data_IF_195838649429
#
_entry.id   IF_195838649429
#
_cell.length_a   1.000
_cell.length_b   1.000
_cell.length_c   1.000
_cell.angle_alpha   90.00
_cell.angle_beta   90.00
_cell.angle_gamma   90.00
#
_symmetry.space_group_name_H-M   'P 1'
#
loop_
_entity.id
_entity.type
_entity.pdbx_description
1 polymer ?
#
# COMPACT_ATOMS: atom_id res chain seq x y z
N UNK A 1 -72.18 -30.16 -48.92
CA UNK A 1 -71.54 -30.27 -47.51
C UNK A 1 -70.19 -31.39 -47.84
N UNK A 2 -69.07 -30.52 -47.79
CA UNK A 2 -68.05 -30.99 -48.10
C UNK A 2 -67.36 -31.61 -47.27
N UNK A 3 -67.04 -33.10 -46.86
CA UNK A 3 -66.11 -33.59 -45.80
C UNK A 3 -64.60 -34.08 -46.66
N UNK A 4 -63.66 -33.70 -46.59
CA UNK A 4 -62.39 -33.98 -47.15
C UNK A 4 -61.41 -34.53 -46.08
N UNK A 5 -61.74 -35.85 -46.32
CA UNK A 5 -60.36 -36.94 -46.48
C UNK A 5 -59.92 -37.14 -47.69
N UNK A 6 -58.33 -37.22 -47.75
CA UNK A 6 -57.25 -38.08 -48.24
C UNK A 6 -56.17 -37.30 -48.13
N UNK A 7 -54.87 -37.75 -47.96
CA UNK A 7 -54.23 -38.60 -48.70
C UNK A 7 -53.10 -39.33 -48.13
N UNK A 8 -52.76 -41.08 -48.71
CA UNK A 8 -51.66 -41.49 -47.90
C UNK A 8 -50.58 -41.16 -49.21
N UNK A 9 -49.57 -41.16 -48.47
CA UNK A 9 -47.79 -41.54 -49.55
C UNK A 9 -47.09 -41.60 -48.97
N UNK A 10 -46.59 -43.09 -47.97
CA UNK A 10 -45.65 -43.80 -48.52
C UNK A 10 -44.25 -43.67 -49.28
N UNK A 11 -43.30 -44.04 -47.93
CA UNK A 11 -42.10 -44.59 -47.63
C UNK A 11 -41.09 -44.20 -48.87
N UNK A 12 -39.66 -43.68 -48.38
CA UNK A 12 -38.42 -43.90 -48.89
C UNK A 12 -37.93 -43.19 -47.94
N UNK A 13 -36.50 -43.40 -46.73
CA UNK A 13 -35.32 -44.54 -46.85
C UNK A 13 -33.98 -44.25 -47.16
N UNK A 14 -33.46 -43.99 -45.86
CA UNK A 14 -32.17 -43.98 -45.58
C UNK A 14 -31.97 -43.56 -44.88
N UNK A 15 -30.63 -44.64 -43.95
CA UNK A 15 -29.90 -44.22 -42.94
C UNK A 15 -28.76 -42.90 -42.81
N UNK A 16 -28.89 -42.05 -42.06
CA UNK A 16 -27.50 -41.46 -41.09
C UNK A 16 -27.66 -40.95 -40.04
N UNK A 17 -26.70 -41.60 -39.29
CA UNK A 17 -25.76 -41.01 -38.27
C UNK A 17 -26.20 -40.42 -37.23
N UNK A 18 -26.76 -40.71 -36.04
CA UNK A 18 -26.47 -40.10 -34.76
C UNK A 18 -25.14 -38.74 -34.42
N UNK A 19 -26.13 -37.78 -34.41
CA UNK A 19 -24.88 -36.60 -34.12
C UNK A 19 -25.58 -36.29 -32.89
N UNK A 20 -24.75 -36.47 -31.60
CA UNK A 20 -25.09 -35.73 -30.86
C UNK A 20 -24.94 -34.12 -30.30
N UNK A 21 -25.99 -33.33 -30.53
CA UNK A 21 -26.06 -32.17 -30.45
C UNK A 21 -25.81 -31.15 -29.52
N UNK A 22 -24.79 -31.39 -28.74
CA UNK A 22 -24.44 -30.95 -27.64
C UNK A 22 -25.22 -29.13 -27.79
N UNK A 23 -26.22 -28.63 -27.13
CA UNK A 23 -26.58 -27.57 -27.23
C UNK A 23 -25.34 -26.10 -26.14
N UNK A 24 -24.60 -25.74 -26.60
CA UNK A 24 -23.80 -25.20 -25.41
C UNK A 24 -24.51 -23.92 -24.43
N UNK A 25 -24.97 -23.85 -23.43
CA UNK A 25 -25.26 -23.18 -22.54
C UNK A 25 -23.66 -21.57 -22.97
N UNK A 26 -25.15 -20.34 -22.96
CA UNK A 26 -24.66 -19.35 -22.56
C UNK A 26 -23.69 -19.22 -22.22
N UNK A 27 -22.41 -19.21 -22.00
CA UNK A 27 -21.48 -18.71 -20.95
C UNK A 27 -20.98 -17.24 -21.69
N UNK A 28 -21.36 -15.97 -21.05
CA UNK A 28 -21.05 -14.96 -21.25
C UNK A 28 -19.69 -14.89 -20.86
N UNK A 29 -18.44 -15.47 -22.01
CA UNK A 29 -16.83 -15.12 -21.26
C UNK A 29 -16.57 -13.79 -21.80
N UNK A 30 -16.79 -12.40 -21.35
CA UNK A 30 -15.83 -11.45 -21.31
C UNK A 30 -14.83 -11.44 -20.84
N UNK A 31 -13.64 -12.14 -22.11
CA UNK A 31 -12.60 -11.37 -21.98
C UNK A 31 -12.08 -10.25 -21.76
N UNK A 32 -11.65 -8.95 -21.02
CA UNK A 32 -11.02 -7.87 -21.38
C UNK A 32 -9.66 -8.12 -21.45
N UNK A 33 -9.08 -7.94 -22.24
CA UNK A 33 -7.40 -7.86 -22.38
C UNK A 33 -6.97 -7.09 -20.70
N UNK A 34 -5.39 -7.44 -20.63
CA UNK A 34 -4.86 -8.33 -19.96
C UNK A 34 -4.56 -6.67 -19.10
N UNK A 35 -4.59 -6.46 -17.93
CA UNK A 35 -3.85 -5.32 -16.73
C UNK A 35 -3.53 -6.37 -15.75
N UNK A 36 -2.17 -6.27 -15.50
CA UNK A 36 -1.87 -7.47 -14.49
C UNK A 36 -2.20 -6.82 -12.97
N UNK A 37 -3.07 -7.48 -12.52
CA UNK A 37 -4.00 -7.09 -11.14
C UNK A 37 -2.34 -8.01 -10.24
N UNK A 38 -1.54 -7.12 -9.72
CA UNK A 38 -0.35 -7.57 -8.90
C UNK A 38 -1.33 -7.50 -7.33
N UNK A 39 -1.05 -9.05 -6.94
CA UNK A 39 -1.02 -8.83 -5.50
C UNK A 39 -0.23 -7.92 -4.22
N UNK A 40 -1.00 -7.08 -4.12
CA UNK A 40 -0.16 -6.60 -2.79
C UNK A 40 -0.34 -7.40 -1.33
N UNK A 41 0.60 -8.05 -1.44
CA UNK A 41 1.12 -9.02 -0.18
C UNK A 41 0.28 -8.89 0.96
N UNK A 42 -1.02 -9.15 1.13
CA UNK A 42 -1.76 -9.09 2.09
C UNK A 42 -3.30 -10.05 2.37
N UNK A 43 -2.84 -10.72 1.76
CA UNK A 43 -4.59 -11.72 1.53
C UNK A 43 -4.75 -12.36 3.03
N UNK A 44 -5.68 -12.26 3.75
CA UNK A 44 -5.68 -12.90 4.66
C UNK A 44 -6.81 -13.72 4.42
N UNK A 45 -7.32 -14.14 3.67
CA UNK A 45 -8.05 -15.42 3.33
C UNK A 45 -7.09 -16.93 3.23
N UNK A 46 -6.02 -16.99 3.18
CA UNK A 46 -5.21 -18.35 3.21
C UNK A 46 -5.10 -18.69 4.54
N UNK A 47 -5.72 -18.27 5.68
CA UNK A 47 -4.95 -18.87 6.86
C UNK A 47 -6.05 -19.79 7.49
N UNK A 48 -6.21 -21.21 6.97
CA UNK A 48 -7.47 -21.85 7.61
C UNK A 48 -6.45 -22.25 8.81
N UNK A 49 -7.34 -21.64 9.90
CA UNK A 49 -6.76 -21.45 11.03
C UNK A 49 -6.45 -21.23 12.06
N UNK A 50 -6.05 -19.93 11.89
CA UNK A 50 -5.02 -19.02 12.42
C UNK A 50 -6.19 -17.77 12.67
N UNK A 51 -6.10 -17.21 13.80
CA UNK A 51 -6.86 -15.62 14.21
C UNK A 51 -6.22 -14.71 13.12
N UNK A 52 -6.85 -14.24 12.14
CA UNK A 52 -7.22 -13.02 11.26
C UNK A 52 -6.55 -12.12 12.13
N UNK A 53 -5.35 -12.01 11.73
CA UNK A 53 -4.31 -10.75 12.24
C UNK A 53 -5.37 -9.53 11.89
N UNK A 54 -6.01 -8.93 10.74
CA UNK A 54 -6.97 -8.43 10.55
C UNK A 54 -7.37 -8.76 9.41
N UNK A 55 -8.62 -7.96 9.07
CA UNK A 55 -9.83 -7.99 8.54
C UNK A 55 -9.75 -7.22 7.32
N UNK A 56 -9.05 -5.88 7.13
CA UNK A 56 -8.34 -4.92 6.23
C UNK A 56 -7.90 -5.68 5.17
N UNK A 57 -8.54 -5.36 3.51
CA UNK A 57 -7.62 -6.26 2.59
C UNK A 57 -7.36 -4.64 1.22
N UNK A 58 -5.51 -5.13 1.43
CA UNK A 58 -5.00 -4.30 0.69
C UNK A 58 -4.83 -4.36 -0.73
N UNK A 59 -4.95 -3.38 -2.02
CA UNK A 59 -4.46 -3.75 -3.10
C UNK A 59 -4.58 -2.47 -3.52
N UNK A 60 -3.07 -2.28 -5.10
CA UNK A 60 -3.01 -1.12 -5.59
C UNK A 60 -1.74 -1.43 -6.44
N UNK A 61 -1.71 -0.53 -7.01
CA UNK A 61 -0.31 0.02 -8.13
C UNK A 61 0.86 0.37 -7.07
N UNK A 62 1.45 -0.64 -6.84
CA UNK A 62 2.82 0.04 -6.21
C UNK A 62 4.57 -0.55 -7.14
N UNK A 63 5.42 0.15 -6.82
CA UNK A 63 6.46 -0.25 -7.64
C UNK A 63 7.05 -1.71 -7.67
N UNK A 64 7.33 -2.33 -8.12
CA UNK A 64 8.04 -3.89 -8.43
C UNK A 64 9.83 -3.75 -8.03
N UNK A 65 9.66 -3.80 -6.72
CA UNK A 65 11.10 -3.29 -6.63
C UNK A 65 11.55 -4.68 -5.60
N UNK A 66 11.98 -5.91 -6.50
CA UNK A 66 12.59 -6.94 -6.15
C UNK A 66 13.59 -6.67 -5.23
N UNK A 67 13.45 -6.28 -3.80
CA UNK A 67 14.03 -6.41 -2.41
C UNK A 67 13.32 -6.08 -1.24
N UNK A 68 13.15 -7.20 -0.15
CA UNK A 68 12.33 -6.86 0.97
C UNK A 68 12.86 -5.93 1.86
N UNK A 69 11.91 -4.75 1.55
CA UNK A 69 12.15 -3.79 2.80
C UNK A 69 11.10 -3.08 2.13
N UNK A 70 9.80 -2.37 3.02
CA UNK A 70 9.14 -1.04 3.14
C UNK A 70 9.45 0.01 3.89
N UNK A 71 11.24 -0.09 3.70
CA UNK A 71 11.48 0.47 5.01
C UNK A 71 12.42 2.31 4.30
N UNK A 72 11.69 2.28 2.94
CA UNK A 72 12.17 3.79 2.66
C UNK A 72 11.02 4.84 2.69
N UNK A 73 10.00 4.51 2.26
CA UNK A 73 8.92 5.56 2.25
C UNK A 73 8.26 6.57 3.44
N UNK A 74 9.15 7.62 3.89
CA UNK A 74 8.67 8.21 4.95
C UNK A 74 8.11 9.45 4.95
N UNK A 75 6.93 9.53 6.01
CA UNK A 75 6.38 10.71 6.01
C UNK A 75 7.24 11.74 5.97
N UNK A 76 6.84 13.27 6.00
CA UNK A 76 7.62 14.68 6.45
C UNK A 76 6.78 14.76 7.49
N UNK A 77 8.08 15.13 8.31
CA UNK A 77 7.23 15.76 9.44
C UNK A 77 7.38 14.89 10.87
N UNK A 78 6.71 15.04 11.98
CA UNK A 78 5.97 14.61 13.40
C UNK A 78 4.86 13.61 13.10
N UNK A 79 4.60 12.91 12.03
CA UNK A 79 3.73 12.46 11.66
C UNK A 79 3.67 10.77 11.31
N UNK A 80 3.00 9.73 11.84
CA UNK A 80 3.05 8.43 11.73
C UNK A 80 1.95 7.64 11.36
N UNK A 81 2.00 6.76 10.86
CA UNK A 81 0.64 5.98 10.43
C UNK A 81 0.03 4.98 11.62
N UNK A 82 -1.44 5.15 12.20
CA UNK A 82 -1.72 4.36 13.53
C UNK A 82 -0.87 3.33 13.75
N UNK A 83 -0.62 3.05 14.85
CA UNK A 83 0.41 2.18 15.18
C UNK A 83 -0.50 0.25 15.51
N UNK A 84 -1.84 0.88 15.46
CA UNK A 84 -3.17 0.16 16.46
C UNK A 84 -4.53 0.81 15.82
N UNK A 85 -5.36 -0.09 15.45
CA UNK A 85 -6.95 0.49 15.35
C UNK A 85 -7.56 -0.72 15.72
N UNK A 86 -8.85 -0.32 15.96
CA UNK A 86 -10.58 -1.20 16.14
C UNK A 86 -11.01 -1.90 14.93
N UNK A 87 -11.12 -2.82 14.99
CA UNK A 87 -11.93 -3.67 13.55
C UNK A 87 -12.92 -4.85 14.12
N UNK A 88 -14.22 -4.87 13.21
CA UNK A 88 -15.13 -5.91 13.42
C UNK A 88 -14.09 -7.34 13.28
N UNK A 89 -14.21 -8.45 14.47
CA UNK A 89 -13.01 -9.49 14.39
C UNK A 89 -13.88 -10.80 14.88
N UNK A 90 -15.17 -10.76 15.26
CA UNK A 90 -15.69 -11.89 15.51
C UNK A 90 -17.53 -12.13 15.64
N UNK A 91 -18.14 -12.85 15.31
CA UNK A 91 -19.67 -13.01 16.20
C UNK A 91 -19.22 -13.52 17.55
N UNK A 92 -20.58 -13.20 17.73
CA UNK A 92 -20.96 -13.75 19.13
C UNK A 92 -20.12 -15.02 19.70
N UNK A 93 -20.92 -16.26 18.75
CA UNK A 93 -19.96 -17.90 19.10
C UNK A 93 -18.66 -17.99 18.90
N UNK A 94 -17.89 -17.08 17.87
CA UNK A 94 -16.45 -17.14 17.63
C UNK A 94 -15.79 -16.87 18.84
N UNK A 95 -16.14 -15.05 19.16
CA UNK A 95 -15.55 -14.56 20.27
C UNK A 95 -15.74 -15.15 21.59
N UNK A 96 -16.75 -15.78 22.31
CA UNK A 96 -16.76 -16.80 23.15
C UNK A 96 -15.94 -18.42 23.22
N UNK A 97 -15.34 -18.72 22.16
CA UNK A 97 -14.72 -19.82 21.54
C UNK A 97 -13.40 -18.95 21.31
N UNK A 98 -12.51 -17.81 21.15
CA UNK A 98 -11.77 -17.37 20.80
C UNK A 98 -11.43 -17.17 22.77
N UNK A 99 -12.48 -16.40 23.47
CA UNK A 99 -12.05 -16.10 24.57
C UNK A 99 -11.91 -17.25 25.37
N UNK A 100 -12.50 -18.45 24.98
CA UNK A 100 -12.02 -19.56 26.02
C UNK A 100 -10.46 -20.09 25.88
N UNK A 101 -9.97 -19.97 24.50
CA UNK A 101 -9.25 -20.45 23.49
C UNK A 101 -7.56 -19.71 24.27
N UNK A 102 -7.61 -18.07 24.44
CA UNK A 102 -6.65 -17.24 24.58
C UNK A 102 -6.36 -17.00 26.34
N UNK A 103 -7.93 -17.87 27.11
CA UNK A 103 -7.58 -17.87 28.44
C UNK A 103 -7.46 -19.28 28.70
N UNK A 104 -7.58 -20.32 28.36
CA UNK A 104 -7.07 -21.52 28.54
C UNK A 104 -5.44 -21.53 29.15
N UNK A 105 -5.47 -21.02 30.40
CA UNK A 105 -3.54 -20.97 31.01
C UNK A 105 -3.95 -21.10 32.12
N UNK A 106 -2.54 -22.40 32.18
CA UNK A 106 -2.60 -23.36 33.51
C UNK A 106 -2.72 -22.53 34.66
N UNK A 107 -3.48 -23.19 35.72
CA UNK A 107 -4.49 -22.60 37.02
C UNK A 107 -3.26 -21.81 37.23
N UNK A 108 -1.61 -22.14 37.81
CA UNK A 108 -0.77 -21.79 38.03
C UNK A 108 0.38 -20.42 37.84
N UNK A 109 -0.75 -20.07 36.80
CA UNK A 109 0.31 -18.31 35.90
C UNK A 109 -0.54 -17.42 36.81
N UNK A 110 -1.17 -17.71 38.28
CA UNK A 110 -1.67 -16.11 38.93
C UNK A 110 -2.37 -15.41 38.46
N UNK A 111 -2.59 -15.53 36.75
CA UNK A 111 -4.07 -14.95 36.33
C UNK A 111 -5.30 -15.25 36.48
N UNK A 112 -5.37 -16.35 37.51
CA UNK A 112 -7.24 -16.83 37.39
C UNK A 112 -7.70 -15.85 37.52
N UNK A 113 -7.23 -14.54 38.34
CA UNK A 113 -8.48 -13.59 38.84
C UNK A 113 -8.48 -13.19 38.22
N UNK A 114 -7.79 -12.61 36.80
CA UNK A 114 -8.16 -11.69 35.92
C UNK A 114 -9.14 -12.07 34.94
N UNK A 115 -8.74 -13.52 34.60
CA UNK A 115 -9.91 -14.06 33.53
C UNK A 115 -10.93 -14.18 34.24
N UNK A 116 -11.29 -14.65 35.59
CA UNK A 116 -12.25 -14.95 36.15
C UNK A 116 -13.19 -13.64 35.79
N UNK A 117 -12.51 -12.63 36.50
CA UNK A 117 -12.97 -11.12 36.30
C UNK A 117 -13.85 -10.40 34.88
N UNK A 118 -12.52 -10.63 33.36
CA UNK A 118 -12.59 -10.82 32.13
C UNK A 118 -14.28 -11.62 32.04
N UNK A 119 -14.26 -12.87 32.08
CA UNK A 119 -15.48 -13.66 32.12
C UNK A 119 -16.49 -13.43 32.46
N UNK A 120 -16.34 -12.93 33.69
CA UNK A 120 -17.97 -12.26 34.36
C UNK A 120 -18.37 -11.54 33.48
N UNK A 121 -17.62 -10.50 33.30
CA UNK A 121 -17.44 -9.33 32.19
C UNK A 121 -18.60 -9.17 30.95
N UNK A 122 -18.28 -10.64 30.36
CA UNK A 122 -18.90 -11.01 29.07
C UNK A 122 -19.97 -11.88 28.93
N UNK A 123 -19.73 -12.36 30.16
CA UNK A 123 -20.81 -13.96 30.67
C UNK A 123 -21.96 -12.77 31.54
N UNK A 124 -21.65 -12.34 31.86
CA UNK A 124 -22.74 -11.69 32.89
C UNK A 124 -22.71 -10.37 33.29
N UNK A 125 -21.75 -9.57 32.80
CA UNK A 125 -21.47 -8.05 33.03
C UNK A 125 -22.59 -7.65 32.17
N UNK A 126 -22.88 -5.61 32.86
CA UNK A 126 -23.48 -4.90 31.83
C UNK A 126 -22.47 -4.20 31.36
N UNK A 127 -23.17 -4.29 29.91
CA UNK A 127 -24.15 -4.13 28.71
C UNK A 127 -23.95 -6.21 28.57
N UNK A 128 -23.32 -6.44 28.75
CA UNK A 128 -22.99 -8.08 27.90
C UNK A 128 -23.84 -9.29 29.18
N UNK A 129 -24.81 -10.30 28.28
CA UNK A 129 -25.17 -11.21 28.52
C UNK A 129 -24.70 -12.98 27.41
N UNK A 130 -24.20 -13.48 27.97
CA UNK A 130 -23.37 -14.80 27.33
C UNK A 130 -22.99 -14.24 25.94
N UNK A 131 -21.56 -13.46 26.18
CA UNK A 131 -21.17 -13.00 25.43
C UNK A 131 -22.10 -12.97 24.15
N UNK A 132 -23.12 -12.07 24.17
CA UNK A 132 -24.28 -11.40 23.29
C UNK A 132 -24.48 -12.93 22.45
N UNK A 133 -24.63 -13.71 22.78
CA UNK A 133 -25.34 -14.67 21.79
C UNK A 133 -26.53 -14.61 21.22
N UNK A 134 -27.28 -14.42 22.02
CA UNK A 134 -28.90 -13.24 21.45
C UNK A 134 -28.97 -12.26 20.41
N UNK A 135 -27.83 -11.74 20.15
CA UNK A 135 -27.32 -10.81 19.10
C UNK A 135 -26.82 -11.35 18.08
N UNK A 136 -26.83 -12.30 17.64
CA UNK A 136 -25.81 -13.08 16.52
C UNK A 136 -26.42 -12.78 15.71
N UNK A 137 -26.08 -11.95 14.21
CA UNK A 137 -25.89 -11.66 13.29
C UNK A 137 -26.67 -10.00 13.52
N UNK A 138 -26.31 -9.23 14.49
CA UNK A 138 -26.64 -8.09 14.46
C UNK A 138 -25.46 -7.07 15.10
N UNK A 139 -24.50 -8.03 14.41
CA UNK A 139 -23.36 -7.00 14.89
C UNK A 139 -22.20 -7.93 15.37
N UNK A 140 -21.21 -7.03 15.71
CA UNK A 140 -19.87 -8.26 15.92
C UNK A 140 -18.92 -7.46 17.50
N UNK A 141 -18.13 -8.39 17.73
CA UNK A 141 -17.04 -8.30 18.85
C UNK A 141 -15.96 -7.57 17.83
N UNK A 142 -15.92 -5.91 18.22
CA UNK A 142 -14.44 -5.48 18.21
C UNK A 142 -13.55 -5.42 18.73
N UNK A 143 -12.12 -5.51 18.24
CA UNK A 143 -10.78 -6.04 19.09
C UNK A 143 -9.83 -5.30 18.30
N UNK A 144 -8.70 -4.85 19.10
CA UNK A 144 -7.61 -4.18 18.74
C UNK A 144 -6.85 -4.62 17.35
N UNK A 145 -5.90 -4.60 16.90
CA UNK A 145 -5.05 -5.06 15.72
C UNK A 145 -4.08 -4.25 15.66
N UNK A 146 -2.95 -4.42 15.28
CA UNK A 146 -1.78 -3.88 16.09
C UNK A 146 -0.68 -4.19 14.84
N UNK A 147 0.04 -2.88 14.24
CA UNK A 147 1.02 -3.28 13.45
C UNK A 147 2.33 -4.22 13.94
N UNK A 148 2.61 -5.63 13.27
CA UNK A 148 3.24 -6.60 13.26
C UNK A 148 4.73 -5.81 13.65
N UNK A 149 5.40 -5.20 13.02
CA UNK A 149 6.76 -4.46 12.79
C UNK A 149 6.44 -3.48 14.06
N UNK A 150 5.64 -2.98 14.10
CA UNK A 150 5.85 -2.26 15.37
C UNK A 150 5.78 -2.92 16.70
N UNK A 151 4.37 -3.66 16.75
CA UNK A 151 4.50 -4.31 18.27
C UNK A 151 5.71 -5.39 18.48
N UNK A 152 6.70 -5.96 17.28
CA UNK A 152 7.56 -6.67 17.61
C UNK A 152 8.75 -5.96 17.79
N UNK A 153 8.51 -4.66 17.22
CA UNK A 153 10.37 -3.84 17.82
C UNK A 153 9.61 -3.11 19.31
N UNK A 154 8.95 -3.10 19.81
CA UNK A 154 7.98 -2.82 21.26
C UNK A 154 7.47 -1.13 21.10
N UNK A 155 7.26 -0.67 20.02
CA UNK A 155 7.01 0.40 19.89
C UNK A 155 5.46 0.78 21.15
N UNK A 156 5.64 1.70 21.78
CA UNK A 156 4.75 2.05 22.58
C UNK A 156 3.07 2.80 21.91
N UNK A 157 3.29 3.22 21.13
CA UNK A 157 2.06 3.10 19.86
C UNK A 157 1.29 1.85 19.79
N UNK A 158 1.87 0.87 19.40
CA UNK A 158 1.35 -0.17 19.14
C UNK A 158 0.63 -1.19 20.01
N UNK A 159 0.90 -0.71 21.45
CA UNK A 159 -0.27 -0.87 22.47
C UNK A 159 -1.25 0.38 22.87
N UNK A 160 -0.80 1.39 22.24
CA UNK A 160 -2.08 2.25 22.45
C UNK A 160 -3.65 1.77 22.56
N UNK A 161 -3.76 1.09 21.95
CA UNK A 161 -5.19 0.58 21.50
C UNK A 161 -5.49 -0.56 22.53
N UNK A 162 -5.92 0.19 23.93
CA UNK A 162 -6.25 -0.80 25.18
C UNK A 162 -7.33 -0.92 25.55
N UNK A 163 -8.05 -0.35 25.15
CA UNK A 163 -10.07 -0.52 25.02
C UNK A 163 -10.03 -2.48 24.77
N UNK A 164 -10.72 -2.87 26.26
CA UNK A 164 -10.96 -4.29 25.96
C UNK A 164 -11.94 -4.78 24.70
N UNK A 165 -11.75 -5.87 24.60
CA UNK A 165 -12.99 -6.15 23.22
C UNK A 165 -14.63 -5.75 23.52
N UNK A 166 -15.02 -4.91 22.86
CA UNK A 166 -16.43 -4.68 22.88
C UNK A 166 -17.79 -4.61 21.52
N UNK A 167 -18.79 -4.54 21.86
CA UNK A 167 -19.90 -5.19 20.85
C UNK A 167 -19.90 -3.97 20.46
N UNK A 168 -20.66 -4.12 18.97
CA UNK A 168 -21.03 -3.31 18.10
C UNK A 168 -21.77 -3.90 17.29
N UNK A 169 -23.30 -3.37 16.97
CA UNK A 169 -23.98 -3.26 15.75
C UNK A 169 -23.52 -3.52 14.43
N UNK A 170 -24.16 -3.87 13.26
CA UNK A 170 -24.00 -3.97 12.00
C UNK A 170 -23.82 -2.51 11.77
N UNK A 171 -23.21 -1.74 10.66
CA UNK A 171 -23.75 -0.51 10.09
C UNK A 171 -23.25 0.94 10.78
N UNK A 172 -22.78 0.04 12.15
CA UNK A 172 -22.19 1.27 12.89
C UNK A 172 -20.80 1.52 13.07
N UNK A 173 -19.68 2.89 12.78
CA UNK A 173 -18.91 2.73 13.55
C UNK A 173 -18.28 3.23 15.27
N UNK A 174 -17.83 2.58 15.46
CA UNK A 174 -17.64 3.01 17.43
C UNK A 174 -16.62 3.94 17.84
N UNK A 175 -17.77 4.84 19.17
CA UNK A 175 -17.50 6.15 19.01
C UNK A 175 -15.78 5.66 19.45
N UNK A 176 -14.65 5.11 19.49
CA UNK A 176 -13.70 4.76 20.20
C UNK A 176 -12.24 5.21 19.24
N UNK A 177 -11.77 6.01 19.73
CA UNK A 177 -10.21 6.55 19.07
C UNK A 177 -9.22 5.44 18.25
N UNK A 178 -9.04 5.62 17.45
CA UNK A 178 -8.84 4.51 15.86
C UNK A 178 -9.58 3.68 15.80
N UNK A 179 -10.89 3.43 16.05
CA UNK A 179 -11.72 2.66 15.06
C UNK A 179 -11.96 2.84 13.51
N UNK A 180 -12.15 2.07 13.10
CA UNK A 180 -11.53 1.69 11.74
C UNK A 180 -12.65 2.74 10.77
N UNK A 181 -12.12 3.83 10.18
CA UNK A 181 -12.93 4.59 9.23
C UNK A 181 -12.01 5.01 7.85
N UNK A 182 -12.90 5.27 6.72
CA UNK A 182 -12.11 5.76 5.73
C UNK A 182 -10.85 6.17 5.67
N UNK A 183 -10.48 7.55 6.89
CA UNK A 183 -9.28 7.99 7.25
C UNK A 183 -8.00 7.05 7.92
N UNK A 184 -8.88 6.26 8.77
CA UNK A 184 -7.71 5.06 8.92
C UNK A 184 -7.32 4.24 8.02
N UNK A 185 -8.37 3.93 7.20
CA UNK A 185 -7.38 3.17 6.20
C UNK A 185 -7.11 3.96 5.47
N UNK A 186 -6.78 5.07 5.44
CA UNK A 186 -6.55 5.95 4.59
C UNK A 186 -4.59 6.15 5.16
N UNK A 187 -4.62 5.91 6.41
CA UNK A 187 -3.42 6.30 6.50
C UNK A 187 -2.96 4.78 7.09
N UNK A 188 -3.44 3.89 6.86
CA UNK A 188 -2.86 2.19 6.80
C UNK A 188 -2.65 1.68 5.56
N UNK A 189 -3.03 2.66 3.99
CA UNK A 189 -3.06 2.54 3.04
C UNK A 189 -1.55 3.01 3.00
N UNK A 190 -1.23 3.78 3.36
CA UNK A 190 0.10 5.18 3.66
C UNK A 190 1.32 4.29 3.50
N UNK A 191 0.99 3.80 4.58
CA UNK A 191 2.41 2.72 5.65
C UNK A 191 2.67 1.25 4.36
N UNK A 192 1.64 1.26 3.07
CA UNK A 192 2.72 0.36 2.32
C UNK A 192 2.33 0.75 0.89
N UNK A 193 2.71 2.15 1.35
CA UNK A 193 2.92 2.93 -0.12
C UNK A 193 4.76 2.24 -0.55
N UNK A 194 4.94 1.59 -1.73
CA UNK A 194 6.13 1.69 -2.20
C UNK A 194 6.25 2.39 -3.50
N UNK A 195 7.20 2.88 -3.70
CA UNK A 195 8.19 3.66 -4.82
C UNK A 195 8.84 3.25 -5.16
N UNK A 196 9.65 3.33 -7.02
CA UNK A 196 10.38 2.93 -7.22
C UNK A 196 12.20 3.08 -6.30
N UNK A 197 13.55 2.67 -6.33
CA UNK A 197 14.43 2.99 -6.05
C UNK A 197 14.52 4.52 -7.19
N UNK A 198 15.20 5.73 -6.47
CA UNK A 198 15.49 6.51 -6.59
C UNK A 198 16.74 6.70 -7.60
N UNK A 199 17.37 6.01 -8.32
CA UNK A 199 18.95 6.11 -8.76
C UNK A 199 18.37 7.36 -9.96
N UNK A 200 19.18 8.40 -9.55
CA UNK A 200 18.70 9.71 -10.36
C UNK A 200 19.46 9.04 -11.97
N UNK A 201 19.49 9.49 -13.10
CA UNK A 201 20.16 9.84 -13.97
C UNK A 201 20.89 10.64 -14.35
N UNK A 202 22.06 10.13 -14.08
CA UNK A 202 23.56 11.50 -14.56
C UNK A 202 24.35 11.62 -16.20
N UNK A 203 24.32 12.69 -16.56
CA UNK A 203 24.96 13.06 -17.69
C UNK A 203 26.45 13.29 -17.40
N UNK A 204 27.51 13.96 -17.08
CA UNK A 204 28.28 12.21 -17.03
C UNK A 204 27.68 11.00 -16.37
N UNK A 205 27.86 9.99 -16.48
CA UNK A 205 27.33 8.72 -15.74
C UNK A 205 28.36 8.38 -14.82
N UNK A 206 28.31 8.24 -13.58
CA UNK A 206 28.81 8.12 -12.46
C UNK A 206 30.14 8.74 -12.27
N UNK A 207 31.09 9.04 -13.16
CA UNK A 207 32.22 9.76 -13.39
C UNK A 207 31.92 10.97 -14.06
N UNK A 208 32.58 12.10 -13.61
CA UNK A 208 32.47 13.76 -13.83
C UNK A 208 33.63 14.35 -13.43
N UNK A 209 33.54 15.49 -14.11
CA UNK A 209 35.21 16.00 -13.85
C UNK A 209 34.73 17.72 -13.06
N UNK A 210 35.90 18.19 -12.22
CA UNK A 210 35.88 19.26 -11.69
C UNK A 210 35.21 20.30 -12.52
N UNK A 211 34.51 20.95 -12.08
CA UNK A 211 34.12 22.15 -12.53
C UNK A 211 33.29 21.94 -13.83
N UNK A 212 33.07 20.15 -13.93
CA UNK A 212 31.76 19.83 -14.98
C UNK A 212 30.20 19.86 -14.38
N UNK A 213 29.41 20.95 -14.86
CA UNK A 213 28.01 20.71 -14.90
C UNK A 213 27.44 19.16 -15.01
N UNK A 214 27.16 18.17 -13.90
CA UNK A 214 26.33 16.74 -14.05
C UNK A 214 25.00 17.08 -13.95
N UNK A 215 24.38 16.65 -15.20
CA UNK A 215 22.72 16.92 -15.53
C UNK A 215 22.31 15.69 -14.39
N UNK A 216 21.37 16.10 -14.09
CA UNK A 216 20.34 14.70 -13.31
C UNK A 216 18.85 15.36 -13.70
N UNK A 217 18.65 13.69 -13.37
CA UNK A 217 16.45 13.80 -13.87
C UNK A 217 16.33 12.66 -13.85
N UNK A 218 15.12 12.79 -13.21
CA UNK A 218 14.36 11.59 -13.68
C UNK A 218 13.79 10.92 -15.03
N UNK A 219 13.58 9.19 -14.88
CA UNK A 219 12.72 8.79 -15.42
C UNK A 219 11.09 8.78 -15.71
N UNK A 220 10.51 9.49 -16.18
CA UNK A 220 9.01 9.73 -16.39
C UNK A 220 8.50 8.54 -16.34
N UNK A 221 8.62 7.51 -17.34
CA UNK A 221 8.69 6.26 -17.40
C UNK A 221 8.41 5.47 -16.31
N UNK A 222 9.56 5.59 -14.69
CA UNK A 222 9.74 4.92 -14.16
C UNK A 222 8.91 5.62 -12.71
N UNK A 223 9.37 7.27 -12.90
CA UNK A 223 8.52 7.78 -11.50
C UNK A 223 7.29 8.45 -11.78
N UNK A 224 6.02 7.79 -11.84
CA UNK A 224 5.16 7.54 -11.84
C UNK A 224 4.35 7.83 -10.45
N UNK A 225 2.67 8.36 -10.52
CA UNK A 225 2.40 7.74 -9.39
C UNK A 225 2.11 6.65 -8.59
N UNK A 226 1.50 6.21 -7.44
CA UNK A 226 1.56 5.04 -6.99
C UNK A 226 0.17 5.14 -6.35
N UNK A 227 -0.57 4.11 -6.03
CA UNK A 227 -1.78 4.14 -5.67
C UNK A 227 -1.82 2.75 -4.30
N UNK A 228 -1.82 2.66 -3.07
CA UNK A 228 -2.95 1.66 -2.29
C UNK A 228 -4.21 1.91 -1.91
N UNK A 229 -4.92 0.99 -2.26
CA UNK A 229 -6.18 1.05 -1.52
C UNK A 229 -6.42 -0.23 -0.52
N UNK A 230 -6.80 0.42 0.63
CA UNK A 230 -7.27 -0.53 1.89
C UNK A 230 -9.08 -0.10 2.08
N UNK A 231 -9.63 -1.54 2.10
CA UNK A 231 -10.47 -1.74 2.32
C UNK A 231 -11.25 -2.83 3.32
N UNK A 232 -12.43 -2.70 3.58
CA UNK A 232 -13.08 -3.55 5.17
C UNK A 232 -14.60 -3.33 4.36
N UNK A 233 -15.02 -4.82 4.15
CA UNK A 233 -16.47 -5.49 3.48
C UNK A 233 -17.06 -6.40 4.71
N UNK A 234 -17.32 -5.93 6.00
CA UNK A 234 -17.63 -6.73 7.13
C UNK A 234 -18.66 -6.34 7.73
N UNK A 235 -19.71 -6.81 9.24
CA UNK A 235 -20.74 -6.30 9.99
C UNK A 235 -21.62 -4.88 9.35
N UNK A 236 -21.53 -5.14 7.81
CA UNK A 236 -22.31 -4.26 7.49
C UNK A 236 -22.09 -2.70 7.27
N UNK A 237 -20.45 -2.80 7.34
CA UNK A 237 -19.26 -1.77 6.89
C UNK A 237 -18.72 -2.42 5.91
N UNK A 238 -18.84 -1.30 5.10
CA UNK A 238 -18.19 -1.31 3.69
C UNK A 238 -17.65 0.49 2.90
N UNK A 239 -16.66 0.25 3.93
CA UNK A 239 -15.67 1.05 3.96
C UNK A 239 -14.35 0.81 3.10
N UNK A 240 -13.93 2.17 2.22
CA UNK A 240 -12.47 1.78 1.88
C UNK A 240 -11.74 3.02 1.58
N UNK A 241 -10.77 3.31 1.32
CA UNK A 241 -9.66 4.35 1.35
C UNK A 241 -8.66 4.24 0.11
N UNK A 242 -8.36 5.09 -0.78
CA UNK A 242 -7.28 4.90 -1.61
C UNK A 242 -6.33 5.89 -1.12
N UNK A 243 -5.07 5.88 -1.10
CA UNK A 243 -3.96 6.77 -1.11
C UNK A 243 -3.00 7.04 -1.99
N UNK A 244 -2.94 7.48 -2.74
CA UNK A 244 -2.43 8.48 -3.78
C UNK A 244 -1.06 8.94 -3.58
N UNK A 245 0.49 8.75 -4.24
CA UNK A 245 1.34 9.29 -3.95
C UNK A 245 1.78 9.95 -5.31
N UNK A 246 1.91 11.03 -5.38
CA UNK A 246 2.45 11.63 -6.91
C UNK A 246 3.98 12.55 -6.53
N UNK A 247 4.97 12.01 -7.10
CA UNK A 247 5.65 12.95 -7.06
C UNK A 247 5.46 14.09 -7.47
N UNK A 248 6.57 15.26 -6.61
CA UNK A 248 6.68 16.73 -6.63
C UNK A 248 7.64 17.13 -7.38
N UNK A 249 9.20 16.66 -6.10
CA UNK A 249 10.39 16.95 -6.08
C UNK A 249 11.10 16.10 -6.30
N UNK A 250 12.59 16.94 -6.53
CA UNK A 250 13.72 15.79 -6.61
C UNK A 250 14.84 16.91 -5.40
N UNK A 251 15.48 16.44 -4.47
CA UNK A 251 16.48 17.06 -3.63
C UNK A 251 17.66 16.59 -3.74
N UNK A 252 18.82 16.99 -4.50
CA UNK A 252 20.03 16.37 -4.57
C UNK A 252 20.95 17.32 -3.58
N UNK A 253 21.98 16.07 -2.97
CA UNK A 253 22.66 16.33 -1.75
C UNK A 253 24.01 15.91 -2.26
N UNK A 254 25.33 16.33 -2.92
CA UNK A 254 26.01 16.18 -3.41
C UNK A 254 27.13 15.62 -2.62
N UNK A 255 26.87 15.56 -1.54
CA UNK A 255 27.89 14.55 -0.63
C UNK A 255 28.83 15.47 0.05
N UNK A 256 29.18 16.58 -0.33
CA UNK A 256 30.10 17.67 -0.32
C UNK A 256 30.24 19.10 -0.16
N UNK A 257 30.63 19.82 0.96
CA UNK A 257 30.54 21.04 1.00
C UNK A 257 30.86 22.05 -0.55
N UNK A 258 32.09 21.31 -1.16
CA UNK A 258 32.64 21.63 -2.47
C UNK A 258 31.78 21.26 -3.37
N UNK A 259 30.70 21.51 -3.92
CA UNK A 259 29.84 21.18 -4.97
C UNK A 259 28.99 22.49 -5.17
N UNK A 260 28.24 22.86 -6.10
CA UNK A 260 27.28 23.75 -6.35
C UNK A 260 26.40 22.68 -6.96
N UNK A 261 24.81 23.03 -6.81
CA UNK A 261 24.03 22.84 -7.36
C UNK A 261 22.72 23.90 -8.18
N UNK A 262 21.73 22.78 -9.16
CA UNK A 262 21.44 23.19 -10.29
C UNK A 262 19.98 23.06 -9.66
N UNK A 263 19.01 23.50 -9.36
CA UNK A 263 19.25 25.08 -9.15
C UNK A 263 19.98 24.88 -7.82
N UNK A 264 20.23 26.47 -7.35
CA UNK A 264 20.88 26.45 -6.44
C UNK A 264 20.55 25.85 -4.76
N UNK A 265 19.06 25.93 -5.33
CA UNK A 265 18.54 25.18 -3.31
C UNK A 265 18.87 23.80 -3.21
N UNK A 266 19.23 23.14 -4.68
CA UNK A 266 19.20 21.66 -4.59
C UNK A 266 18.37 20.82 -5.24
N UNK A 267 17.10 21.57 -5.25
CA UNK A 267 15.45 20.71 -5.06
C UNK A 267 14.99 21.79 -6.86
N UNK A 268 14.93 20.37 -7.14
CA UNK A 268 14.47 20.11 -8.60
C UNK A 268 13.07 19.82 -8.86
N UNK A 269 12.39 21.45 -9.20
CA UNK A 269 10.60 20.84 -9.36
C UNK A 269 10.05 20.43 -10.38
N UNK A 270 9.22 19.47 -9.86
CA UNK A 270 8.23 19.10 -11.21
C UNK A 270 8.13 20.00 -12.51
N UNK A 271 8.37 19.89 -13.58
CA UNK A 271 8.36 20.64 -15.01
C UNK A 271 6.65 20.29 -15.53
N UNK A 272 6.35 21.21 -16.10
CA UNK A 272 4.76 21.22 -16.61
C UNK A 272 4.38 20.05 -17.47
N UNK A 273 5.41 19.07 -17.49
CA UNK A 273 5.13 17.64 -18.48
C UNK A 273 5.11 16.78 -17.29
N UNK A 274 5.33 16.89 -16.02
CA UNK A 274 5.36 15.90 -15.15
C UNK A 274 6.75 15.17 -14.34
N UNK A 275 7.57 15.90 -16.09
CA UNK A 275 9.14 15.06 -15.11
C UNK A 275 9.64 16.18 -14.06
N UNK A 276 10.81 15.55 -14.38
CA UNK A 276 11.85 16.32 -13.06
C UNK A 276 13.36 16.58 -13.35
N UNK A 277 14.00 17.44 -13.88
CA UNK A 277 15.08 17.59 -14.57
C UNK A 277 14.97 17.51 -16.04
N UNK A 278 16.07 17.41 -16.96
CA UNK A 278 15.45 17.38 -18.38
C UNK A 278 17.03 15.92 -18.79
N UNK A 279 16.70 15.37 -19.68
CA UNK A 279 17.58 14.17 -19.93
C UNK A 279 18.42 15.20 -21.10
N UNK A 280 19.40 14.83 -20.62
CA UNK A 280 20.78 16.02 -21.85
C UNK A 280 20.78 15.13 -22.92
N UNK A 281 21.21 15.82 -24.13
CA UNK A 281 20.97 16.03 -25.23
C UNK A 281 22.57 16.44 -25.81
N UNK A 282 23.06 16.24 -27.12
CA UNK A 282 23.51 16.78 -27.64
C UNK A 282 23.54 17.88 -27.97
N UNK A 283 24.80 18.92 -27.96
CA UNK A 283 24.56 20.25 -28.17
C UNK A 283 24.39 21.17 -26.64
N UNK A 284 24.23 20.78 -25.73
CA UNK A 284 23.59 21.47 -24.74
C UNK A 284 24.94 21.34 -23.63
N UNK A 285 25.70 21.07 -23.78
CA UNK A 285 27.50 20.98 -23.57
C UNK A 285 27.17 22.40 -22.53
N UNK A 286 26.81 23.39 -22.80
CA UNK A 286 27.24 24.73 -22.75
C UNK A 286 25.89 25.58 -21.58
N UNK A 287 24.99 24.55 -21.58
CA UNK A 287 23.81 24.60 -21.12
C UNK A 287 23.88 24.42 -19.36
N UNK A 288 23.45 25.90 -18.90
CA UNK A 288 23.51 25.04 -17.02
C UNK A 288 22.19 23.81 -17.17
N UNK A 289 22.43 23.03 -16.67
CA UNK A 289 21.30 21.92 -16.15
C UNK A 289 19.88 22.43 -15.80
N UNK A 290 19.11 22.02 -16.08
CA UNK A 290 17.65 22.59 -15.00
C UNK A 290 17.81 21.64 -13.61
N UNK A 291 18.23 20.53 -13.84
CA UNK A 291 18.30 19.73 -12.23
C UNK A 291 19.67 19.36 -12.71
N UNK A 292 20.85 19.40 -11.56
CA UNK A 292 21.95 19.00 -11.54
C UNK A 292 22.87 19.43 -10.59
N UNK A 293 24.71 18.94 -10.14
CA UNK A 293 25.43 19.28 -9.27
C UNK A 293 26.80 19.63 -10.27
N UNK A 294 27.16 20.57 -9.75
CA UNK A 294 28.98 20.51 -10.17
C UNK A 294 30.25 20.90 -9.00
N UNK A 295 31.00 19.91 -9.20
CA UNK A 295 31.93 19.39 -8.52
C UNK A 295 32.84 20.69 -8.32
N UNK A 296 33.52 21.10 -7.66
CA UNK A 296 34.61 21.94 -7.28
C UNK A 296 36.19 21.20 -7.08
N UNK A 297 36.06 20.07 -6.71
CA UNK A 297 36.77 18.95 -6.01
C UNK A 297 36.95 17.48 -6.72
N UNK A 298 38.57 17.47 -6.59
CA UNK A 298 37.87 15.51 -7.34
C UNK A 298 38.16 14.81 -5.58
N UNK A 299 37.29 13.98 -6.26
CA UNK A 299 37.42 12.93 -5.14
C UNK A 299 38.47 12.00 -4.43
N UNK A 300 39.57 12.19 -5.19
CA UNK A 300 40.57 11.90 -5.04
C UNK A 300 40.83 9.97 -5.30
N UNK A 301 41.00 9.43 -4.25
CA UNK A 301 40.93 7.81 -4.67
C UNK A 301 39.23 7.02 -4.39
N UNK A 302 38.16 8.29 -3.54
CA UNK A 302 37.29 8.18 -3.08
C UNK A 302 36.07 8.57 -4.25
N UNK A 303 34.93 8.14 -3.34
CA UNK A 303 33.63 9.17 -4.40
C UNK A 303 33.05 9.65 -3.42
N UNK A 304 32.52 10.46 -4.05
CA UNK A 304 31.36 11.51 -2.88
C UNK A 304 29.78 10.55 -3.18
N UNK A 305 29.22 10.41 -2.00
CA UNK A 305 28.03 9.95 -1.63
C UNK A 305 26.64 11.33 -2.41
N UNK A 306 26.53 11.33 -3.31
CA UNK A 306 25.32 12.51 -3.62
C UNK A 306 23.56 11.34 -3.38
N UNK A 307 23.44 12.20 -2.35
CA UNK A 307 22.40 11.40 -2.17
C UNK A 307 20.62 12.11 -2.71
N UNK A 308 20.04 11.28 -3.36
CA UNK A 308 18.99 11.91 -4.28
C UNK A 308 17.77 11.52 -3.51
N UNK A 309 16.96 12.71 -2.99
CA UNK A 309 15.41 12.65 -2.42
C UNK A 309 14.27 12.69 -3.31
N UNK A 310 13.51 12.26 -3.60
CA UNK A 310 11.95 12.62 -3.90
C UNK A 310 11.01 12.79 -2.96
N UNK A 311 10.54 13.60 -3.07
CA UNK A 311 9.34 14.36 -2.38
C UNK A 311 7.67 13.61 -3.04
N UNK A 312 6.91 13.50 -2.66
CA UNK A 312 5.46 12.85 -2.92
C UNK A 312 4.99 13.51 -2.16
N UNK A 313 3.86 13.83 -3.08
CA UNK A 313 2.12 14.69 -2.64
C UNK A 313 1.87 13.52 -2.55
N UNK A 314 0.82 13.12 -1.13
CA UNK A 314 0.00 12.42 -0.65
C UNK A 314 -1.30 12.64 -0.22
N UNK A 315 -1.98 11.89 -1.63
CA UNK A 315 -3.78 12.82 -1.20
C UNK A 315 -4.41 11.00 -1.05
N UNK A 316 -5.65 11.00 -0.32
CA UNK A 316 -6.84 9.98 -0.72
C UNK A 316 -7.75 10.52 -0.75
N UNK A 317 -9.00 9.71 -1.32
CA UNK A 317 -10.28 9.69 -1.28
C UNK A 317 -11.08 7.96 -0.75
N UNK A 318 -11.76 8.40 -0.57
CA UNK A 318 -12.45 7.00 0.23
C UNK A 318 -13.91 7.28 0.29
N UNK A 319 -14.80 5.91 0.83
CA UNK A 319 -16.31 5.58 0.91
C UNK A 319 -17.25 7.11 1.19
N UNK A 320 -18.20 7.29 0.91
CA UNK A 320 -19.24 8.24 1.44
C UNK A 320 -19.04 9.63 1.09
N UNK A 321 -17.77 9.98 0.15
CA UNK A 321 -16.92 11.35 -0.58
C UNK A 321 -15.88 11.43 0.41
N UNK A 322 -15.62 10.95 1.30
CA UNK A 322 -14.46 11.08 2.40
C UNK A 322 -12.99 10.94 1.59
N UNK A 323 -12.38 12.21 2.20
CA UNK A 323 -10.85 12.29 1.34
C UNK A 323 -10.13 13.56 2.42
N UNK A 324 -9.12 14.00 1.41
CA UNK A 324 -8.27 15.06 1.74
C UNK A 324 -6.51 14.74 1.76
N UNK A 325 -5.79 15.42 2.05
CA UNK A 325 -4.03 15.36 2.03
C UNK A 325 -3.69 14.33 3.06
N UNK A 326 -2.75 14.00 3.73
CA UNK A 326 -1.85 13.21 4.43
C UNK A 326 -0.81 14.11 4.32
N UNK A 327 -0.09 13.96 5.28
CA UNK A 327 1.34 14.40 5.13
C UNK A 327 2.60 13.87 3.65
N UNK A 328 3.06 14.57 2.74
CA UNK A 328 4.27 14.23 1.55
C UNK A 328 5.09 13.21 2.16
N UNK A 329 5.41 12.41 1.48
CA UNK A 329 5.98 11.11 1.78
C UNK A 329 7.74 11.34 0.61
N UNK A 330 8.67 11.12 1.78
CA UNK A 330 9.72 11.09 1.13
C UNK A 330 10.99 9.33 0.81
N UNK A 331 11.39 9.41 -0.17
CA UNK A 331 12.26 8.36 -0.29
C UNK A 331 13.32 8.62 -1.19
N UNK A 332 14.63 8.45 -0.65
CA UNK A 332 15.46 8.62 -1.19
C UNK A 332 17.28 7.54 -1.03
N UNK A 333 17.84 7.56 -2.39
CA UNK A 333 19.04 7.10 -2.40
C UNK A 333 20.35 7.51 -2.60
N UNK A 334 21.03 6.73 -1.82
CA UNK A 334 22.70 7.35 -2.09
C UNK A 334 23.17 6.41 -3.08
N UNK A 335 24.06 7.57 -4.48
CA UNK A 335 24.79 7.19 -5.31
C UNK A 335 26.14 7.73 -5.25
N UNK A 336 27.40 6.59 -5.62
CA UNK A 336 28.64 6.70 -5.42
C UNK A 336 28.81 8.10 -6.98
N UNK A 337 29.45 8.89 -6.86
CA UNK A 337 29.74 9.65 -7.89
C UNK A 337 31.63 10.24 -7.92
N UNK A 338 32.32 9.81 -8.93
CA UNK A 338 33.59 9.71 -8.92
C UNK A 338 33.78 11.10 -9.90
N UNK A 339 35.18 12.11 -8.91
CA UNK A 339 35.14 13.36 -9.46
C UNK A 339 36.81 13.07 -9.93
N UNK A 340 36.66 13.52 -11.43
CA UNK A 340 38.35 13.69 -11.37
C UNK A 340 38.59 14.98 -12.30
N UNK A 341 40.32 15.10 -11.56
CA UNK A 341 40.53 16.61 -11.98
C UNK A 341 41.49 16.21 -13.35
N UNK A 342 41.10 17.22 -14.54
CA UNK A 342 42.11 17.28 -15.38
C UNK A 342 43.53 18.47 -15.41
N UNK A 343 44.19 18.13 -15.05
CA UNK A 343 45.69 18.53 -15.32
C UNK A 343 46.08 19.20 -16.92
N UNK A 344 45.90 19.81 -17.57
CA UNK A 344 46.83 20.15 -18.64
C UNK A 344 48.40 20.35 -18.75
N UNK A 345 49.28 19.58 -18.87
CA UNK A 345 50.73 20.19 -19.32
C UNK A 345 51.02 21.10 -20.15
N UNK A 346 51.08 21.82 -20.21
CA UNK A 346 51.52 22.66 -21.07
C UNK A 346 53.43 22.62 -21.07
N UNK A 347 53.83 22.00 -22.53
CA UNK A 347 54.47 21.94 -22.95
C UNK A 347 55.40 22.80 -23.90
#
# INVERSE_FOLDING_TARGET
MRSVIRTRTLTAGALAIVCLLCAPDVAFAAKGPGGSQFDVEGNNQKDSGKTLESRIVFSGSVSDTKGAHSGGFAPVGDWSPPACWYEPKWSPAEFAKQFQKDWDIPNASGVGEAYNLAKEHYKNGEPYKDFNKSQTGKGMWWDAVRDKDREESGDPAAFACDTATFWVENGRTPNVKNAVTPEILAQLAYSRIKVPDTKVTLAPKNVTKVNLPTWAWLDKATFKEVSVTAALDVAGLNISATTTAKPVSLKLEPGTADAETFPASGECQLNDDDSIGAPFAKGKAHETPPCGIKYLRSSGKGTYQLRATITWDVNWTGSGGAGGDLPDGTFGTTQDVTVQEIQSVNR
#
